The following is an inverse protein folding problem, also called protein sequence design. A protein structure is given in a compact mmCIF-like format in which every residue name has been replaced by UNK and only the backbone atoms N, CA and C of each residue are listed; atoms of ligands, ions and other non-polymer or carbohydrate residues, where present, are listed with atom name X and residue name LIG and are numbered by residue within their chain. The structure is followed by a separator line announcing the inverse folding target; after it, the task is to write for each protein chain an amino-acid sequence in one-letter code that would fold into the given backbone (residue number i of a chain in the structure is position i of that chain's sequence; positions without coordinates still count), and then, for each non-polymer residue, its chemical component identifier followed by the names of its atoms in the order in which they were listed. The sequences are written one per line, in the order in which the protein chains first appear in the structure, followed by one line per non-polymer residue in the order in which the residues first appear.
data_IF_837893394366
#
_entry.id   IF_837893394366
#
_cell.length_a   1.000
_cell.length_b   1.000
_cell.length_c   1.000
_cell.angle_alpha   90.00
_cell.angle_beta   90.00
_cell.angle_gamma   90.00
#
_symmetry.space_group_name_H-M   'P 1'
#
loop_
_entity.id
_entity.type
_entity.pdbx_description
1 polymer ?
#
# COMPACT_ATOMS: atom_id res chain seq x y z
N UNK A 1 -21.51 -8.17 0.82
CA UNK A 1 -19.97 -8.31 1.06
C UNK A 1 -19.43 -9.63 1.66
N UNK A 2 -18.20 -10.19 1.78
CA UNK A 2 -17.58 -10.82 1.88
C UNK A 2 -17.01 -10.42 3.12
N UNK A 3 -16.62 -10.89 4.59
CA UNK A 3 -15.29 -10.75 5.31
C UNK A 3 -14.88 -11.37 5.54
N UNK A 4 -13.41 -11.30 4.83
CA UNK A 4 -12.31 -12.59 5.06
C UNK A 4 -11.62 -12.97 6.23
N UNK A 5 -11.42 -12.20 7.10
CA UNK A 5 -11.26 -12.15 8.54
C UNK A 5 -12.06 -13.01 9.45
N UNK A 6 -11.66 -14.39 10.13
CA UNK A 6 -11.87 -14.73 10.85
C UNK A 6 -12.92 -14.58 12.42
N UNK A 7 -13.99 -14.67 12.73
CA UNK A 7 -14.22 -13.76 13.79
C UNK A 7 -13.65 -13.99 14.95
N UNK A 8 -12.36 -14.70 15.07
CA UNK A 8 -11.81 -15.21 16.07
C UNK A 8 -10.62 -14.15 15.89
N UNK A 9 -9.76 -13.89 15.31
CA UNK A 9 -8.70 -13.04 14.40
C UNK A 9 -9.63 -11.55 14.55
N UNK A 10 -10.68 -11.12 14.32
CA UNK A 10 -11.16 -9.93 14.57
C UNK A 10 -11.65 -9.28 16.16
N UNK A 11 -11.74 -10.48 16.63
CA UNK A 11 -11.89 -10.74 18.02
C UNK A 11 -10.53 -9.88 18.88
N UNK A 12 -9.69 -10.63 18.46
CA UNK A 12 -7.92 -10.33 18.87
C UNK A 12 -7.88 -9.02 17.94
N UNK A 13 -7.71 -8.42 17.25
CA UNK A 13 -7.74 -7.04 16.56
C UNK A 13 -8.28 -5.88 17.36
N UNK A 14 -9.80 -6.32 17.87
CA UNK A 14 -10.45 -5.34 18.79
C UNK A 14 -9.74 -5.39 20.10
N UNK A 15 -9.24 -6.32 20.73
CA UNK A 15 -8.58 -6.50 22.04
C UNK A 15 -7.80 -5.37 22.13
N UNK A 16 -6.79 -5.99 20.46
CA UNK A 16 -5.46 -5.06 20.58
C UNK A 16 -5.41 -3.96 20.46
N UNK A 17 -6.29 -3.04 19.88
CA UNK A 17 -6.96 -1.98 19.21
C UNK A 17 -7.72 -1.33 20.78
N UNK A 18 -8.01 -2.00 21.22
CA UNK A 18 -8.98 -1.54 22.64
C UNK A 18 -7.74 -1.27 23.96
N UNK A 19 -6.90 -2.54 23.96
CA UNK A 19 -5.33 -1.73 25.07
C UNK A 19 -4.24 -1.20 24.63
N UNK A 20 -4.41 -1.12 23.10
CA UNK A 20 -3.29 0.23 22.35
C UNK A 20 -3.86 1.64 22.93
N UNK A 21 -5.29 1.44 22.81
CA UNK A 21 -5.96 2.37 23.26
C UNK A 21 -5.34 2.95 24.53
N UNK A 22 -6.16 2.05 25.46
CA UNK A 22 -5.93 2.18 27.29
C UNK A 22 -4.74 2.82 27.25
N UNK A 23 -3.44 2.28 26.69
CA UNK A 23 -2.30 2.27 27.29
C UNK A 23 -0.81 3.55 26.20
N UNK A 24 -2.10 4.07 25.47
CA UNK A 24 -1.13 5.15 24.24
C UNK A 24 -0.49 4.52 23.56
N UNK A 25 -0.46 3.06 23.40
CA UNK A 25 0.18 3.01 22.26
C UNK A 25 -0.15 2.87 20.52
N UNK A 26 -0.05 3.80 19.94
CA UNK A 26 -0.38 3.98 17.96
C UNK A 26 -0.18 2.56 17.69
N UNK A 27 -1.61 2.33 17.36
CA UNK A 27 -1.60 1.45 16.45
C UNK A 27 -2.15 1.63 14.75
N UNK A 28 -1.18 1.29 13.81
CA UNK A 28 -1.30 1.43 12.69
C UNK A 28 -2.12 0.32 12.06
N UNK A 29 -3.49 0.49 11.50
CA UNK A 29 -4.26 -0.50 10.95
C UNK A 29 -4.54 -0.28 9.51
N UNK A 30 -4.59 -1.20 8.82
CA UNK A 30 -5.07 -1.61 6.89
C UNK A 30 -6.35 -1.93 6.74
N UNK A 31 -7.32 -1.80 5.63
CA UNK A 31 -8.13 -2.36 5.24
C UNK A 31 -7.88 -2.80 3.94
N UNK A 32 -8.22 -3.29 3.08
CA UNK A 32 -8.58 -3.83 1.79
C UNK A 32 -10.22 -4.12 1.41
N UNK A 33 -10.65 -3.27 0.71
CA UNK A 33 -11.84 -3.49 -0.03
C UNK A 33 -11.91 -3.70 -1.64
N UNK A 34 -12.47 -4.94 -1.97
CA UNK A 34 -12.21 -5.07 -3.48
C UNK A 34 -13.77 -5.81 -3.62
N UNK A 35 -13.79 -5.07 -4.97
CA UNK A 35 -15.05 -4.86 -5.61
C UNK A 35 -15.12 -5.68 -6.75
N UNK A 36 -15.41 -6.22 -7.56
CA UNK A 36 -15.46 -6.86 -9.01
C UNK A 36 -16.79 -7.17 -9.59
N UNK A 37 -16.31 -5.55 -10.51
CA UNK A 37 -17.98 -5.65 -11.65
C UNK A 37 -17.38 -6.12 -12.95
N UNK A 38 -18.82 -5.80 -13.40
CA UNK A 38 -18.64 -6.21 -15.05
C UNK A 38 -20.37 -6.18 -15.90
N UNK A 39 -20.50 -5.19 -16.77
CA UNK A 39 -21.27 -4.42 -17.19
C UNK A 39 -22.28 -4.22 -15.87
N UNK A 40 -21.78 -2.55 -15.46
CA UNK A 40 -22.13 -2.37 -14.05
C UNK A 40 -23.15 -3.41 -13.16
N UNK A 41 -22.79 -4.24 -13.51
CA UNK A 41 -22.79 -5.58 -11.99
C UNK A 41 -22.12 -5.92 -11.09
N UNK A 42 -22.19 -5.92 -9.68
CA UNK A 42 -21.10 -6.13 -8.66
C UNK A 42 -21.49 -8.13 -8.96
N UNK A 43 -20.18 -8.36 -9.26
CA UNK A 43 -20.05 -9.45 -8.66
C UNK A 43 -19.32 -10.42 -7.82
N UNK A 44 -18.32 -9.48 -7.42
CA UNK A 44 -17.67 -9.98 -6.18
C UNK A 44 -17.81 -8.23 -5.24
N UNK A 45 -17.68 -8.64 -4.11
CA UNK A 45 -17.32 -7.77 -2.80
C UNK A 45 -17.06 -8.09 -1.31
N UNK A 46 -16.14 -8.01 -1.07
CA UNK A 46 -14.61 -8.37 -0.12
C UNK A 46 -14.39 -7.37 0.44
N UNK A 47 -14.18 -7.51 1.77
CA UNK A 47 -13.50 -6.78 3.07
C UNK A 47 -11.65 -8.21 3.61
N UNK A 48 -11.22 -7.12 3.66
CA UNK A 48 -10.03 -7.95 4.87
C UNK A 48 -9.14 -6.93 5.01
N UNK A 49 -8.75 -6.93 6.55
CA UNK A 49 -7.64 -6.22 7.20
C UNK A 49 -6.07 -6.59 6.19
N UNK A 50 -5.51 -5.66 6.01
CA UNK A 50 -3.81 -5.80 5.61
C UNK A 50 -3.22 -6.37 6.77
N UNK A 51 -2.50 -7.25 6.40
CA UNK A 51 -1.46 -7.86 7.43
C UNK A 51 -0.03 -8.30 7.52
N UNK A 52 0.11 -7.24 6.59
CA UNK A 52 1.17 -7.59 5.59
C UNK A 52 2.22 -6.21 5.49
N UNK A 53 2.26 -5.04 6.54
CA UNK A 53 3.25 -4.28 6.31
C UNK A 53 4.89 -4.93 6.31
N UNK A 54 5.65 -4.12 5.60
CA UNK A 54 6.66 -4.56 5.72
C UNK A 54 8.13 -4.32 6.43
N UNK A 55 8.88 -4.61 6.26
CA UNK A 55 10.32 -4.05 6.98
C UNK A 55 10.28 -2.58 6.46
N UNK A 56 9.92 -1.89 5.20
CA UNK A 56 10.22 -0.88 4.30
C UNK A 56 8.68 -0.02 5.40
N UNK A 57 8.07 -0.16 5.57
CA UNK A 57 6.86 1.01 6.37
C UNK A 57 7.46 0.64 8.36
N UNK A 58 8.18 -0.62 8.53
CA UNK A 58 8.70 -0.30 10.09
C UNK A 58 9.63 0.23 10.11
N UNK A 59 10.62 0.30 9.19
CA UNK A 59 11.94 1.28 9.26
C UNK A 59 11.45 2.75 9.20
N UNK A 60 10.83 2.92 8.72
CA UNK A 60 10.35 4.31 8.40
C UNK A 60 9.70 4.86 9.56
N UNK A 61 8.32 4.20 10.37
CA UNK A 61 7.97 4.70 11.46
C UNK A 61 9.36 4.70 12.57
N UNK A 62 9.96 3.60 12.58
CA UNK A 62 11.19 3.67 13.55
C UNK A 62 12.24 4.97 13.20
N UNK A 63 12.48 5.32 12.11
CA UNK A 63 13.73 6.20 11.68
C UNK A 63 12.77 7.88 12.47
N UNK A 64 11.66 7.63 12.05
CA UNK A 64 10.54 9.13 12.30
C UNK A 64 11.10 9.35 14.09
N UNK A 65 10.80 7.53 14.28
CA UNK A 65 10.34 8.11 16.15
C UNK A 65 11.23 8.07 16.71
N UNK A 66 12.29 7.33 16.03
CA UNK A 66 13.54 6.86 16.92
C UNK A 66 14.30 8.26 16.89
N UNK A 67 14.10 9.16 15.54
CA UNK A 67 15.59 10.43 15.30
C UNK A 67 16.93 9.35 14.50
N UNK A 68 16.48 8.14 14.18
CA UNK A 68 17.92 7.30 13.63
C UNK A 68 17.84 7.26 12.13
N UNK A 69 19.29 7.67 11.58
CA UNK A 69 18.71 7.54 10.35
C UNK A 69 19.36 5.83 10.15
N UNK A 70 18.76 5.41 8.93
CA UNK A 70 19.09 3.90 8.25
C UNK A 70 20.92 3.89 7.51
N UNK A 71 21.41 3.36 8.32
CA UNK A 71 23.10 3.14 8.03
C UNK A 71 23.82 2.12 7.24
N UNK A 72 22.56 0.79 7.70
CA UNK A 72 22.95 -0.78 7.17
C UNK A 72 23.10 -0.52 5.73
N UNK A 73 24.18 -1.47 5.17
CA UNK A 73 24.53 -1.73 4.13
C UNK A 73 23.51 -3.02 3.48
N UNK A 74 23.04 -3.71 4.56
CA UNK A 74 22.28 -4.80 4.36
C UNK A 74 20.57 -4.55 4.83
N UNK A 75 19.88 -5.49 4.08
CA UNK A 75 18.31 -5.37 4.51
C UNK A 75 18.13 -6.50 4.93
N UNK A 76 17.62 -6.70 6.10
CA UNK A 76 17.31 -7.75 7.26
C UNK A 76 16.99 -8.17 8.75
N UNK A 77 16.91 -8.76 9.52
CA UNK A 77 16.50 -8.88 11.01
C UNK A 77 17.32 -7.56 11.32
N UNK A 78 16.92 -6.93 12.48
CA UNK A 78 17.89 -5.81 12.98
C UNK A 78 18.88 -4.87 12.28
N UNK A 79 18.54 -5.01 11.25
CA UNK A 79 19.06 -3.54 10.57
C UNK A 79 18.44 -2.84 10.13
N UNK A 80 18.97 -1.65 9.98
CA UNK A 80 18.03 -0.58 9.64
C UNK A 80 18.63 0.34 8.13
N UNK A 81 17.67 0.10 7.30
CA UNK A 81 17.60 0.33 5.81
C UNK A 81 16.89 0.25 4.86
N UNK A 82 16.54 1.22 4.32
CA UNK A 82 15.37 0.48 2.41
C UNK A 82 15.91 -0.63 2.11
N UNK A 83 14.85 -1.04 1.05
CA UNK A 83 15.29 -1.52 0.24
C UNK A 83 14.14 -1.25 -0.88
N UNK A 84 14.50 -0.49 -2.04
CA UNK A 84 13.66 -0.07 -2.94
C UNK A 84 13.12 -1.42 -3.76
N UNK A 85 11.95 -1.36 -4.62
CA UNK A 85 11.15 -2.29 -5.44
C UNK A 85 12.12 -3.08 -6.55
N UNK A 86 13.41 -2.55 -6.92
CA UNK A 86 14.62 -2.78 -8.16
C UNK A 86 15.71 -3.87 -7.17
N UNK A 87 15.13 -4.00 -5.48
CA UNK A 87 16.27 -4.61 -4.83
C UNK A 87 17.57 -4.09 -4.82
N UNK A 88 17.69 -2.60 -5.02
CA UNK A 88 18.91 -1.85 -4.43
C UNK A 88 18.53 -1.12 -2.65
N UNK A 89 19.35 -1.04 -2.19
CA UNK A 89 19.24 -0.76 -0.76
C UNK A 89 19.55 0.81 -0.94
N UNK A 90 18.60 1.78 0.54
CA UNK A 90 18.75 3.01 0.09
C UNK A 90 19.29 2.85 1.78
N UNK A 91 20.46 3.90 2.37
CA UNK A 91 21.07 4.26 3.49
C UNK A 91 21.46 5.15 3.66
N UNK A 92 22.42 6.11 4.73
CA UNK A 92 22.62 6.88 4.87
C UNK A 92 24.25 6.67 5.22
N UNK A 93 25.09 7.49 4.65
CA UNK A 93 26.70 7.41 3.88
C UNK A 93 27.38 8.16 4.25
N UNK A 94 26.83 9.38 4.89
CA UNK A 94 27.56 10.44 5.29
C UNK A 94 26.99 11.23 4.62
N UNK A 95 26.47 11.77 3.27
CA UNK A 95 26.15 12.20 2.28
C UNK A 95 24.55 12.36 1.98
N UNK A 96 23.96 13.61 1.36
CA UNK A 96 22.45 13.37 1.38
C UNK A 96 22.05 12.09 0.41
N UNK A 97 21.38 11.12 1.34
CA UNK A 97 20.90 9.64 1.12
C UNK A 97 19.58 8.80 1.27
N UNK A 98 19.83 9.36 2.51
CA UNK A 98 18.73 8.46 3.04
C UNK A 98 17.50 9.28 3.79
N UNK A 99 17.19 10.23 3.27
CA UNK A 99 15.80 11.38 3.50
C UNK A 99 14.91 10.53 2.90
N UNK A 100 14.41 9.64 3.37
CA UNK A 100 12.95 9.33 3.87
C UNK A 100 11.90 9.76 4.43
N UNK A 101 11.61 11.19 4.36
CA UNK A 101 11.31 12.56 4.74
C UNK A 101 9.99 12.71 4.19
N UNK A 102 9.88 12.84 3.00
CA UNK A 102 8.45 13.60 2.08
C UNK A 102 7.88 12.73 1.24
N UNK A 103 6.38 12.43 1.03
CA UNK A 103 5.87 11.83 -0.05
C UNK A 103 6.09 12.66 -1.31
N UNK A 104 6.35 13.85 -1.52
CA UNK A 104 6.72 14.57 -2.42
C UNK A 104 6.68 15.88 -2.22
N UNK A 105 7.40 16.84 -3.16
CA UNK A 105 8.03 18.34 -2.75
C UNK A 105 6.18 19.52 -2.89
N UNK A 106 5.55 20.22 -1.98
CA UNK A 106 4.75 20.69 -2.05
C UNK A 106 5.34 22.04 -2.11
N UNK A 107 4.14 22.48 -3.40
CA UNK A 107 4.28 23.65 -3.88
C UNK A 107 2.66 23.90 -3.43
N UNK A 108 2.56 24.80 -2.90
CA UNK A 108 0.87 25.72 -2.06
C UNK A 108 0.05 25.90 -3.30
N UNK A 109 1.34 26.73 -3.71
CA UNK A 109 0.82 27.67 -5.26
C UNK A 109 -0.05 26.34 -6.63
N UNK A 110 0.59 25.79 -6.50
CA UNK A 110 0.24 24.77 -7.81
C UNK A 110 -0.07 24.15 -7.79
N UNK A 111 0.07 23.20 -6.08
CA UNK A 111 -0.67 21.91 -5.47
C UNK A 111 0.23 20.72 -6.15
N UNK A 112 0.95 20.65 -6.68
CA UNK A 112 1.56 19.81 -7.57
C UNK A 112 1.25 18.32 -6.98
N UNK A 113 2.03 17.85 -5.35
CA UNK A 113 1.93 17.06 -4.55
C UNK A 113 0.19 16.01 -4.78
N UNK A 114 -0.52 17.11 -5.18
CA UNK A 114 -2.13 16.22 -5.15
C UNK A 114 -1.84 15.63 -6.65
N UNK A 115 -1.14 15.96 -7.25
CA UNK A 115 -1.35 15.32 -8.81
C UNK A 115 -0.92 13.77 -9.10
N UNK A 116 -1.50 12.97 -9.43
CA UNK A 116 -1.56 11.82 -10.00
C UNK A 116 0.13 11.52 -10.58
N UNK A 117 0.36 10.15 -10.32
CA UNK A 117 2.37 10.42 -10.42
C UNK A 117 2.66 10.46 -8.75
N UNK A 118 2.48 10.64 -8.03
CA UNK A 118 3.23 10.92 -6.80
C UNK A 118 3.44 10.20 -5.74
N UNK A 119 4.11 9.94 -4.52
CA UNK A 119 3.59 9.63 -3.45
C UNK A 119 2.93 8.14 -3.30
N UNK A 120 1.55 8.18 -2.88
CA UNK A 120 0.76 6.79 -2.83
C UNK A 120 -0.17 6.56 -4.18
N UNK A 121 -0.30 7.54 -4.78
CA UNK A 121 -1.14 8.32 -5.91
C UNK A 121 -1.12 8.36 -7.09
N UNK A 122 -0.80 6.81 -7.95
CA UNK A 122 -1.05 6.61 -9.35
C UNK A 122 -0.88 7.22 -10.34
N UNK A 123 -0.08 7.18 -11.30
CA UNK A 123 -0.78 7.67 -12.69
C UNK A 123 -1.49 6.52 -13.40
N UNK A 124 -2.47 7.16 -14.44
CA UNK A 124 -2.60 6.30 -15.48
C UNK A 124 -1.49 5.81 -16.15
N UNK A 125 -2.04 4.47 -16.23
CA UNK A 125 -0.99 3.18 -16.67
C UNK A 125 0.22 2.93 -15.92
N UNK A 126 0.59 3.64 -14.81
CA UNK A 126 1.39 3.12 -13.46
C UNK A 126 1.29 1.63 -12.66
N UNK A 127 2.04 0.51 -13.38
CA UNK A 127 1.95 -0.97 -12.89
C UNK A 127 2.94 -0.38 -11.61
N UNK A 128 4.02 0.18 -11.21
CA UNK A 128 5.01 0.18 -10.59
C UNK A 128 4.59 0.67 -9.31
N UNK A 129 3.60 1.64 -9.05
CA UNK A 129 3.44 2.29 -7.66
C UNK A 129 1.86 2.65 -6.97
N UNK A 130 1.49 2.89 -6.02
CA UNK A 130 0.55 3.24 -5.84
C UNK A 130 -0.25 1.93 -5.62
N UNK A 131 -1.74 1.89 -4.95
CA UNK A 131 -2.33 0.30 -5.59
C UNK A 131 -1.75 -0.45 -6.65
N UNK A 132 -1.05 -1.72 -5.96
CA UNK A 132 -0.56 -2.51 -7.06
C UNK A 132 -1.29 -3.82 -7.23
N UNK A 133 -1.57 -4.50 -8.17
CA UNK A 133 -2.48 -5.66 -8.06
C UNK A 133 -0.72 -6.92 -8.44
N UNK A 134 -0.93 -8.27 -8.17
CA UNK A 134 -0.45 -9.10 -8.90
C UNK A 134 -1.05 -10.96 -8.30
N UNK A 135 -0.56 -11.54 -9.07
CA UNK A 135 -0.68 -13.05 -9.36
C UNK A 135 0.00 -14.09 -8.75
N UNK A 136 1.51 -13.47 -7.86
CA UNK A 136 1.48 -14.10 -7.09
C UNK A 136 0.66 -14.52 -5.45
N UNK A 137 0.63 -16.10 -5.44
CA UNK A 137 -0.35 -16.48 -4.03
C UNK A 137 0.53 -17.08 -2.75
N UNK A 138 2.31 -17.10 -2.77
CA UNK A 138 3.37 -17.06 -1.77
C UNK A 138 2.78 -16.66 -0.40
N UNK A 139 3.19 -16.78 0.70
CA UNK A 139 2.79 -16.14 2.01
C UNK A 139 3.54 -14.82 1.95
N UNK A 140 2.81 -14.10 2.62
CA UNK A 140 3.60 -13.13 3.14
C UNK A 140 5.13 -12.66 3.32
N UNK A 141 5.81 -11.82 3.92
CA UNK A 141 6.71 -11.86 4.19
C UNK A 141 7.25 -10.42 4.67
N UNK A 142 7.79 -10.02 6.50
CA UNK A 142 8.18 -8.91 6.82
C UNK A 142 9.29 -8.41 5.56
N UNK A 143 10.04 -9.29 5.25
CA UNK A 143 11.30 -8.85 4.15
C UNK A 143 10.58 -8.88 2.76
N UNK A 144 9.55 -8.91 2.04
CA UNK A 144 9.41 -8.34 1.13
C UNK A 144 9.00 -7.17 0.79
N UNK A 145 10.15 -6.37 -0.40
CA UNK A 145 10.27 -5.29 -0.86
C UNK A 145 9.85 -5.02 -2.56
N UNK A 146 9.21 -5.59 -3.07
CA UNK A 146 8.22 -5.63 -4.25
C UNK A 146 7.55 -7.07 -4.07
N UNK A 147 6.14 -6.51 -4.94
CA UNK A 147 5.30 -7.63 -5.58
C UNK A 147 5.84 -8.94 -6.27
N UNK A 148 5.61 -9.93 -6.12
CA UNK A 148 6.29 -10.69 -6.02
C UNK A 148 5.64 -11.41 -7.74
N UNK A 149 4.67 -11.41 -8.01
CA UNK A 149 4.36 -11.26 -9.93
C UNK A 149 3.77 -10.39 -10.20
N UNK A 150 4.22 -8.86 -10.57
CA UNK A 150 3.07 -7.85 -11.15
C UNK A 150 2.39 -8.02 -11.98
N UNK A 151 1.43 -7.93 -11.70
CA UNK A 151 0.50 -7.31 -13.29
C UNK A 151 0.75 -6.16 -14.56
N UNK A 152 1.05 -6.10 -15.51
CA UNK A 152 1.73 -5.33 -15.42
C UNK A 152 -0.26 -4.62 -16.39
N UNK A 153 0.48 -3.06 -16.87
CA UNK A 153 -0.42 -2.33 -17.39
C UNK A 153 -0.54 -2.43 -18.92
N UNK A 154 -1.59 -2.12 -19.16
CA UNK A 154 -2.08 -2.80 -21.07
C UNK A 154 -3.16 -3.10 -21.09
N UNK A 155 -3.37 -3.68 -22.54
CA UNK A 155 -4.78 -4.25 -23.07
C UNK A 155 -3.60 -5.68 -23.54
N UNK A 156 -2.52 -5.79 -23.56
CA UNK A 156 -2.44 -7.44 -23.74
C UNK A 156 -2.46 -8.46 -22.83
N UNK A 157 -3.12 -9.70 -23.37
CA UNK A 157 -3.17 -11.25 -22.48
C UNK A 157 -2.66 -10.88 -21.06
N UNK A 158 -3.65 -11.50 -19.91
CA UNK A 158 -2.57 -11.04 -18.81
C UNK A 158 -2.34 -9.48 -18.31
N UNK A 159 -2.76 -8.18 -18.99
CA UNK A 159 -2.48 -7.42 -18.48
C UNK A 159 -3.90 -6.69 -18.17
N UNK A 160 -3.67 -5.96 -17.06
CA UNK A 160 -4.72 -4.77 -16.64
C UNK A 160 -5.03 -2.99 -17.41
N UNK A 161 -5.90 -2.43 -17.68
CA UNK A 161 -5.68 -1.16 -18.01
C UNK A 161 -5.42 -0.26 -16.70
N UNK A 162 -4.23 -0.38 -16.26
CA UNK A 162 -4.61 0.85 -15.19
C UNK A 162 -5.36 2.25 -14.76
N UNK A 163 -6.16 2.48 -14.00
CA UNK A 163 -6.80 3.86 -14.04
C UNK A 163 -5.61 4.68 -13.01
N UNK A 164 -6.13 6.07 -12.88
CA UNK A 164 -5.02 7.19 -12.42
C UNK A 164 -5.99 6.70 -11.09
N UNK A 165 -5.26 6.77 -9.88
CA UNK A 165 -5.62 6.64 -8.99
C UNK A 165 -6.23 8.00 -8.21
N UNK A 166 -7.66 7.84 -7.42
CA UNK A 166 -7.84 9.13 -6.97
C UNK A 166 -7.39 9.51 -6.31
N UNK A 167 -7.25 10.98 -5.66
CA UNK A 167 -6.99 11.62 -4.83
C UNK A 167 -6.90 11.20 -3.18
N UNK A 168 -6.07 10.82 -2.57
CA UNK A 168 -6.66 10.26 -1.11
C UNK A 168 -7.57 11.34 -0.35
N UNK A 169 -8.18 10.41 0.71
CA UNK A 169 -9.43 11.19 1.30
C UNK A 169 -9.14 10.89 2.62
N UNK A 170 -8.66 11.65 3.07
CA UNK A 170 -8.30 12.21 4.84
C UNK A 170 -9.68 12.36 5.45
N UNK A 171 -9.87 11.82 6.47
CA UNK A 171 -10.89 11.88 7.54
C UNK A 171 -10.70 11.71 8.98
N UNK A 172 -11.56 12.27 9.73
CA UNK A 172 -11.35 12.34 11.14
C UNK A 172 -12.39 11.88 11.84
N UNK A 173 -12.78 10.95 12.39
CA UNK A 173 -14.24 10.31 13.78
C UNK A 173 -13.75 10.73 15.25
N UNK A 174 -14.10 12.20 15.26
CA UNK A 174 -14.07 12.31 16.54
C UNK A 174 -14.78 11.36 17.89
N UNK A 175 -15.72 10.29 17.42
CA UNK A 175 -16.38 9.85 18.57
C UNK A 175 -15.03 8.69 18.76
N UNK A 176 -14.42 7.76 17.76
CA UNK A 176 -13.69 7.16 17.97
C UNK A 176 -11.88 7.68 18.17
N UNK A 177 -11.90 8.88 17.52
CA UNK A 177 -10.49 9.43 17.70
C UNK A 177 -9.76 8.80 16.98
N UNK A 178 -10.41 8.50 15.33
CA UNK A 178 -9.51 7.93 14.56
C UNK A 178 -9.37 8.63 12.99
N UNK A 179 -7.99 8.82 13.22
CA UNK A 179 -7.61 9.53 11.42
C UNK A 179 -7.05 8.58 10.63
N UNK A 180 -7.97 8.94 9.31
CA UNK A 180 -8.17 7.48 8.24
C UNK A 180 -7.89 8.36 6.82
N UNK A 181 -6.96 7.85 6.00
CA UNK A 181 -6.53 8.17 4.83
C UNK A 181 -7.39 6.85 4.12
N UNK A 182 -7.54 7.16 3.15
CA UNK A 182 -8.41 6.73 2.02
C UNK A 182 -7.88 6.43 0.52
N UNK A 183 -7.29 5.21 0.21
CA UNK A 183 -6.92 5.26 -1.26
C UNK A 183 -7.73 4.17 -2.16
N UNK A 184 -7.69 4.69 -3.43
CA UNK A 184 -8.80 3.92 -4.56
C UNK A 184 -8.43 3.91 -5.74
N UNK A 185 -8.11 2.98 -6.72
CA UNK A 185 -7.50 2.57 -8.13
C UNK A 185 -8.70 1.55 -8.10
N UNK A 186 -9.27 1.76 -9.67
CA UNK A 186 -9.45 0.98 -10.50
C UNK A 186 -8.50 0.53 -11.74
N UNK A 187 -9.19 -0.72 -12.20
CA UNK A 187 -8.29 -1.40 -12.82
C UNK A 187 -9.37 -2.44 -13.70
N UNK A 188 -9.07 -1.96 -15.38
CA UNK A 188 -10.30 -2.94 -16.47
C UNK A 188 -9.26 -3.78 -16.82
N UNK A 189 -10.38 -5.12 -16.93
CA UNK A 189 -9.88 -6.14 -17.74
C UNK A 189 -10.29 -6.27 -19.03
N UNK A 190 -9.55 -5.32 -20.08
CA UNK A 190 -9.59 -6.06 -21.55
C UNK A 190 -8.86 -6.76 -22.03
N UNK A 191 -7.68 -7.88 -21.50
CA UNK A 191 -6.90 -8.27 -21.65
C UNK A 191 -7.13 -9.85 -22.93
N UNK A 192 -8.80 -9.98 -23.11
CA UNK A 192 -9.28 -11.18 -24.05
C UNK A 192 -9.44 -12.24 -22.81
N UNK A 193 -8.83 -12.62 -21.84
CA UNK A 193 -9.06 -12.96 -21.01
C UNK A 193 -9.23 -13.05 -19.34
N UNK A 194 -9.91 -13.74 -18.41
CA UNK A 194 -9.92 -13.86 -17.11
C UNK A 194 -8.43 -13.67 -16.67
N UNK A 195 -8.55 -12.73 -15.49
CA UNK A 195 -6.93 -12.73 -14.62
C UNK A 195 -7.48 -12.67 -13.49
N UNK A 196 -6.96 -13.78 -12.76
CA UNK A 196 -6.57 -14.28 -11.48
C UNK A 196 -5.94 -13.37 -10.49
N UNK A 197 -6.40 -12.61 -9.46
CA UNK A 197 -5.21 -11.81 -8.77
C UNK A 197 -4.97 -12.27 -7.71
N UNK A 198 -4.10 -12.26 -6.99
CA UNK A 198 -3.59 -12.99 -5.89
C UNK A 198 -2.84 -12.50 -4.68
N UNK A 199 -2.77 -10.95 -5.19
CA UNK A 199 -1.96 -10.35 -4.22
C UNK A 199 -1.86 -8.58 -4.33
N UNK A 200 -2.18 -7.89 -3.60
CA UNK A 200 -2.13 -6.32 -3.82
C UNK A 200 -0.82 -6.09 -2.98
N UNK A 201 -0.59 -4.47 -3.63
CA UNK A 201 0.55 -3.88 -2.66
C UNK A 201 0.21 -2.38 -2.45
N UNK A 202 0.79 -1.68 -1.61
CA UNK A 202 1.35 -0.25 -1.39
C UNK A 202 2.15 -0.42 -1.79
N UNK A 203 2.52 0.82 -2.80
CA UNK A 203 3.68 1.19 -3.50
C UNK A 203 4.07 2.13 -2.98
N UNK A 204 4.91 3.09 -2.52
CA UNK A 204 4.95 4.32 -2.01
C UNK A 204 6.42 4.77 -2.43
N UNK A 205 6.03 5.62 -3.71
CA UNK A 205 7.18 6.81 -4.23
C UNK A 205 7.70 7.77 -3.08
N UNK A 206 8.82 7.62 -2.72
CA UNK A 206 9.05 8.82 -2.20
C UNK A 206 10.29 9.42 -2.01
N UNK A 207 10.44 10.75 -2.04
CA UNK A 207 11.98 11.21 -1.94
C UNK A 207 13.29 10.57 -1.49
N UNK A 208 14.40 10.35 -1.99
CA UNK A 208 15.64 9.63 -1.63
C UNK A 208 17.01 10.73 -1.81
N UNK A 209 18.01 10.25 -1.54
CA UNK A 209 18.92 11.56 -1.64
C UNK A 209 18.80 13.12 -1.77
N UNK A 210 18.21 13.46 -2.95
CA UNK A 210 18.20 14.66 -3.32
C UNK A 210 16.72 15.01 -3.54
N UNK A 211 16.16 16.28 -3.63
CA UNK A 211 15.00 17.19 -3.81
C UNK A 211 13.78 16.57 -4.98
N UNK A 212 14.85 15.80 -5.82
CA UNK A 212 14.37 15.52 -7.38
C UNK A 212 14.31 14.05 -7.17
N UNK A 213 15.09 13.26 -6.99
CA UNK A 213 15.52 11.69 -6.59
C UNK A 213 14.19 10.78 -6.11
N UNK A 214 13.50 10.08 -7.12
CA UNK A 214 12.22 9.30 -6.31
C UNK A 214 12.58 7.85 -6.00
N UNK A 215 12.26 7.49 -5.18
CA UNK A 215 12.64 5.87 -5.45
C UNK A 215 10.78 5.26 -4.85
N UNK A 216 10.82 3.82 -5.27
CA UNK A 216 9.94 3.11 -4.86
C UNK A 216 9.81 2.20 -3.87
N UNK A 217 9.29 2.14 -2.91
CA UNK A 217 9.32 0.93 -1.39
C UNK A 217 7.94 0.71 -1.65
N UNK A 218 7.94 -0.71 -0.91
CA UNK A 218 6.84 -1.83 -0.86
C UNK A 218 6.28 -1.95 0.41
N UNK A 219 5.35 -1.00 1.04
CA UNK A 219 4.92 -0.60 2.56
C UNK A 219 4.09 -2.04 2.85
N UNK A 220 3.50 -2.05 2.04
CA UNK A 220 2.53 -3.64 2.43
C UNK A 220 2.15 -4.60 0.72
N UNK A 221 1.91 -5.85 1.39
CA UNK A 221 1.83 -6.89 0.20
C UNK A 221 1.01 -7.80 0.85
N UNK A 222 -0.53 -7.32 0.71
CA UNK A 222 -1.49 -8.19 1.06
C UNK A 222 -1.76 -9.30 0.28
N UNK A 223 -1.35 -11.06 0.93
CA UNK A 223 -2.45 -12.39 0.11
C UNK A 223 -3.62 -12.16 0.05
N UNK A 224 -4.48 -12.66 -1.28
CA UNK A 224 -6.01 -12.64 -1.26
C UNK A 224 -6.26 -14.17 -1.49
N UNK A 225 -6.65 -14.38 -0.56
CA UNK A 225 -6.82 -15.43 0.05
C UNK A 225 -8.73 -16.06 0.43
N UNK A 226 -9.77 -15.79 -0.37
CA UNK A 226 -9.77 -16.59 -1.88
C UNK A 226 -8.86 -15.84 -2.41
N UNK A 227 -8.65 -16.53 -4.06
CA UNK A 227 -8.34 -15.74 -5.03
C UNK A 227 -9.46 -14.58 -5.62
N UNK A 228 -8.90 -13.54 -6.01
CA UNK A 228 -10.16 -12.30 -6.76
C UNK A 228 -9.56 -12.89 -8.41
N UNK A 229 -11.19 -13.34 -9.16
CA UNK A 229 -11.20 -13.04 -10.29
C UNK A 229 -11.33 -11.88 -11.08
N UNK A 230 -11.16 -11.45 -11.92
CA UNK A 230 -11.16 -10.24 -12.40
C UNK A 230 -11.43 -10.60 -14.12
N UNK A 231 -13.26 -10.85 -14.51
CA UNK A 231 -13.74 -11.18 -15.76
C UNK A 231 -12.96 -10.47 -16.84
N UNK A 232 -12.85 -10.91 -17.88
CA UNK A 232 -12.53 -10.08 -19.16
C UNK A 232 -13.60 -9.06 -19.73
N UNK A 233 -13.45 -7.87 -19.83
CA UNK A 233 -14.22 -6.83 -19.82
C UNK A 233 -14.98 -6.71 -18.50
N UNK A 234 -14.06 -6.73 -17.19
CA UNK A 234 -14.38 -6.38 -16.00
C UNK A 234 -13.81 -5.30 -16.02
N UNK A 235 -14.16 -5.07 -14.78
CA UNK A 235 -13.58 -4.18 -13.52
C UNK A 235 -12.96 -4.35 -12.31
N UNK A 236 -11.59 -4.28 -11.51
CA UNK A 236 -11.51 -4.39 -10.34
C UNK A 236 -11.40 -3.01 -9.59
N UNK A 237 -12.07 -2.77 -8.22
CA UNK A 237 -12.17 -1.03 -7.67
C UNK A 237 -11.38 -1.88 -6.15
N UNK A 238 -10.34 -1.18 -5.76
CA UNK A 238 -9.35 -1.77 -5.09
C UNK A 238 -9.61 -0.39 -4.03
N UNK A 239 -10.03 -0.55 -2.68
CA UNK A 239 -10.12 0.78 -1.50
C UNK A 239 -9.01 0.10 -0.41
N UNK A 240 -7.74 1.40 -0.36
CA UNK A 240 -7.45 0.67 0.27
C UNK A 240 -7.78 1.74 1.75
N UNK A 241 -7.90 1.77 3.12
CA UNK A 241 -8.05 2.67 4.19
C UNK A 241 -6.66 2.21 4.89
N UNK A 242 -6.19 3.46 5.77
CA UNK A 242 -5.34 3.18 6.43
C UNK A 242 -5.93 4.49 7.30
N UNK A 243 -5.44 3.63 8.76
CA UNK A 243 -6.36 4.30 9.87
C UNK A 243 -5.02 4.52 11.19
N UNK A 244 -4.87 5.52 11.56
CA UNK A 244 -4.86 5.47 13.22
C UNK A 244 -5.77 6.05 14.41
N UNK A 245 -5.50 5.24 15.33
CA UNK A 245 -6.04 5.52 16.16
C UNK A 245 -5.72 6.61 17.67
N UNK A 246 -6.42 7.88 17.61
CA UNK A 246 -5.53 8.68 18.93
C UNK A 246 -5.75 8.00 20.46
N UNK A 247 -4.98 8.42 21.51
CA UNK A 247 -5.14 8.02 22.75
C UNK A 247 -6.23 9.24 22.98
N UNK A 248 -6.56 8.60 24.37
CA UNK A 248 -7.71 9.62 24.95
C UNK A 248 -7.08 10.78 25.42
#
# INVERSE_FOLDING_TARGET
MQIIDTPEIEAKYQQLEALGRKLGVPLLCGHLELQVSKNGKLLSHRKQRSHSWTRNAYNLIFCQLGSTNPTDATFGSGLLSYKKTDGNIVRYTGDYGAWVTYIDYYNVETRENESAGRGSRAAANDAGHGIVIGTDGSLESFDHFRLLSPIGSGLGAGQLSMIAQEAPVLSYDAGTKTLTDTLVRFMNNNSGGDITAREVGLIVKMQTYTAYSMSLFLFSRDVLSPEVVIPNAGQIRIQYSISLVYPS
#
